data_IF_452943662353
#
_entry.id   IF_452943662353
#
_cell.length_a   1.000
_cell.length_b   1.000
_cell.length_c   1.000
_cell.angle_alpha   90.00
_cell.angle_beta   90.00
_cell.angle_gamma   90.00
#
_symmetry.space_group_name_H-M   'P 1'
#
loop_
_entity.id
_entity.type
_entity.pdbx_description
1 polymer ?
#
# COMPACT_ATOMS: atom_id res chain seq x y z
N UNK A 1 -19.62 -13.50 -0.45
CA UNK A 1 -20.63 -14.04 0.85
C UNK A 1 -22.04 -12.94 0.78
N UNK A 2 -23.22 -13.34 1.37
CA UNK A 2 -24.59 -12.69 1.45
C UNK A 2 -24.39 -11.45 2.35
N UNK A 3 -25.03 -10.07 2.47
CA UNK A 3 -24.72 -9.10 3.64
C UNK A 3 -25.63 -9.43 4.70
N UNK A 4 -24.92 -9.41 5.69
CA UNK A 4 -25.55 -9.50 6.94
C UNK A 4 -26.67 -9.08 7.88
N UNK A 5 -27.15 -7.93 6.91
CA UNK A 5 -27.69 -6.69 7.76
C UNK A 5 -29.05 -6.87 8.15
N UNK A 6 -29.98 -8.11 7.83
CA UNK A 6 -31.20 -8.19 8.19
C UNK A 6 -30.85 -8.71 9.81
N UNK A 7 -30.28 -9.48 10.07
CA UNK A 7 -29.64 -9.91 11.72
C UNK A 7 -29.77 -9.15 12.58
N UNK A 8 -29.94 -7.45 12.46
CA UNK A 8 -29.51 -6.72 13.49
C UNK A 8 -30.63 -6.17 13.44
N UNK A 9 -31.48 -5.91 14.97
CA UNK A 9 -32.64 -5.66 15.16
C UNK A 9 -32.52 -4.73 17.00
N UNK A 10 -33.07 -3.43 16.41
CA UNK A 10 -33.13 -2.85 18.22
C UNK A 10 -34.00 -3.84 19.23
N UNK A 11 -33.65 -4.28 20.40
CA UNK A 11 -34.07 -4.56 21.84
C UNK A 11 -33.82 -3.58 22.48
N UNK A 12 -34.70 -3.42 23.82
CA UNK A 12 -34.86 -1.78 24.63
C UNK A 12 -33.19 -2.03 25.40
N UNK A 13 -32.40 -0.87 24.86
CA UNK A 13 -31.19 -1.01 25.92
C UNK A 13 -31.41 1.03 25.29
N UNK A 14 -30.62 1.36 26.24
CA UNK A 14 -30.06 2.90 26.37
C UNK A 14 -29.26 3.07 25.14
N UNK A 15 -28.15 1.95 24.65
CA UNK A 15 -27.50 2.34 23.36
C UNK A 15 -27.22 0.91 22.85
N UNK A 16 -27.52 1.08 21.37
CA UNK A 16 -27.26 0.16 20.50
C UNK A 16 -25.78 0.21 19.77
N UNK A 17 -25.41 -0.86 19.69
CA UNK A 17 -23.76 -1.21 18.63
C UNK A 17 -23.66 -1.94 18.15
N UNK A 18 -23.37 -1.62 16.97
CA UNK A 18 -23.45 -2.85 15.88
C UNK A 18 -22.07 -3.31 15.80
N UNK A 19 -21.91 -4.90 15.60
CA UNK A 19 -21.01 -5.00 15.16
C UNK A 19 -20.57 -5.77 13.61
N UNK A 20 -19.95 -5.52 12.71
CA UNK A 20 -20.17 -6.19 11.50
C UNK A 20 -18.55 -6.17 11.17
N UNK A 21 -18.20 -7.53 10.62
CA UNK A 21 -17.40 -7.84 9.38
C UNK A 21 -17.38 -8.12 8.07
N UNK A 22 -17.39 -6.79 7.97
CA UNK A 22 -17.55 -6.56 6.24
C UNK A 22 -17.13 -5.80 5.66
N UNK A 23 -17.28 -5.13 4.06
CA UNK A 23 -16.83 -4.59 2.97
C UNK A 23 -17.63 -3.94 2.70
N UNK A 24 -17.67 -2.48 2.61
CA UNK A 24 -18.76 -1.64 1.93
C UNK A 24 -18.54 -1.19 0.37
N UNK A 25 -19.56 -1.91 -0.20
CA UNK A 25 -19.48 -2.08 -1.75
C UNK A 25 -19.30 -0.66 -2.52
N UNK A 26 -19.41 0.36 -2.17
CA UNK A 26 -18.65 1.54 -2.96
C UNK A 26 -16.69 1.76 -2.67
N UNK A 27 -16.33 1.37 -1.76
CA UNK A 27 -15.08 1.24 -1.15
C UNK A 27 -14.14 0.00 -1.82
N UNK A 28 -14.54 -0.87 -2.61
CA UNK A 28 -14.12 -2.47 -2.91
C UNK A 28 -13.44 -2.20 -4.57
N UNK A 29 -12.90 -1.49 -4.50
CA UNK A 29 -11.95 -1.88 -5.68
C UNK A 29 -11.60 -2.87 -5.80
N UNK A 30 -12.45 -3.81 -6.62
CA UNK A 30 -12.40 -5.40 -6.68
C UNK A 30 -11.81 -6.31 -5.71
N UNK A 31 -11.74 -5.64 -4.94
CA UNK A 31 -11.47 -6.11 -3.76
C UNK A 31 -12.43 -7.52 -3.20
N UNK A 32 -11.86 -9.12 -2.56
CA UNK A 32 -12.65 -9.71 -1.97
C UNK A 32 -14.29 -9.56 -1.01
N UNK A 33 -15.55 -9.55 -1.69
CA UNK A 33 -16.41 -8.64 -1.17
C UNK A 33 -17.24 -9.19 0.01
N UNK A 34 -16.59 -9.24 1.69
CA UNK A 34 -17.09 -9.73 2.02
C UNK A 34 -18.12 -9.83 2.82
N UNK A 35 -19.71 -10.02 3.20
CA UNK A 35 -20.50 -9.22 4.20
C UNK A 35 -20.68 -7.71 3.73
N UNK A 36 -21.36 -7.92 2.37
CA UNK A 36 -21.38 -6.21 1.53
C UNK A 36 -22.11 -5.46 2.70
N UNK A 37 -22.19 -4.32 2.84
CA UNK A 37 -22.95 -3.21 3.11
C UNK A 37 -22.61 -1.81 2.46
N UNK A 38 -23.62 -1.21 2.56
CA UNK A 38 -23.66 0.35 2.21
C UNK A 38 -23.88 1.18 3.68
N UNK A 39 -23.05 2.27 3.83
CA UNK A 39 -23.20 3.52 4.63
C UNK A 39 -24.77 3.52 5.14
N UNK A 40 -25.20 3.71 4.14
CA UNK A 40 -26.70 3.91 3.95
C UNK A 40 -27.54 2.91 4.62
N UNK A 41 -27.45 1.76 4.58
CA UNK A 41 -28.11 0.90 5.43
C UNK A 41 -27.72 0.07 6.84
N UNK A 42 -26.49 0.68 6.84
CA UNK A 42 -26.01 1.08 8.65
C UNK A 42 -26.64 2.03 9.14
N UNK A 43 -26.84 3.03 8.42
CA UNK A 43 -27.72 4.05 8.84
C UNK A 43 -29.19 3.81 9.22
N UNK A 44 -29.86 3.17 8.31
CA UNK A 44 -30.96 2.88 8.58
C UNK A 44 -31.62 1.95 9.59
N UNK A 45 -30.72 1.43 10.08
CA UNK A 45 -30.98 0.31 11.12
C UNK A 45 -30.94 1.46 12.66
N UNK A 46 -30.47 2.07 12.67
CA UNK A 46 -30.90 3.51 14.00
C UNK A 46 -30.41 2.90 15.23
N UNK A 47 -29.06 2.06 15.18
CA UNK A 47 -28.07 1.76 15.68
C UNK A 47 -27.59 3.46 16.09
N UNK A 48 -26.57 3.63 17.44
CA UNK A 48 -25.89 4.61 17.95
C UNK A 48 -24.40 4.61 17.23
N UNK A 49 -23.63 3.38 17.36
CA UNK A 49 -22.34 3.03 17.09
C UNK A 49 -22.10 1.76 15.80
N UNK A 50 -21.69 2.09 14.73
CA UNK A 50 -21.28 0.69 13.87
C UNK A 50 -19.60 0.68 13.92
N UNK A 51 -19.06 -0.69 14.82
CA UNK A 51 -17.74 -1.07 15.02
C UNK A 51 -17.46 -2.06 13.74
N UNK A 52 -16.60 -1.57 12.70
CA UNK A 52 -16.48 -2.48 11.55
C UNK A 52 -15.40 -3.45 11.92
N UNK A 53 -15.28 -4.61 11.20
CA UNK A 53 -13.89 -5.21 10.71
C UNK A 53 -13.94 -6.05 9.33
N UNK A 54 -13.05 -6.60 9.73
CA UNK A 54 -12.29 -7.31 8.10
C UNK A 54 -11.13 -6.57 7.49
N UNK A 55 -11.10 -5.07 7.11
CA UNK A 55 -10.56 -4.00 6.54
C UNK A 55 -9.88 -3.14 7.67
N UNK A 56 -8.32 -3.88 7.08
CA UNK A 56 -6.97 -3.82 7.98
C UNK A 56 -6.52 -1.99 8.42
N UNK A 57 -7.54 -1.30 7.11
CA UNK A 57 -6.89 -0.10 7.19
C UNK A 57 -7.84 0.82 8.31
N UNK A 58 -7.36 1.72 8.99
CA UNK A 58 -8.26 2.67 9.89
C UNK A 58 -8.99 3.67 9.07
N UNK A 59 -10.46 3.72 9.32
CA UNK A 59 -11.11 4.50 8.40
C UNK A 59 -12.37 4.99 9.47
N UNK A 60 -12.75 6.11 9.11
CA UNK A 60 -14.21 6.76 9.32
C UNK A 60 -14.78 6.70 7.94
N UNK A 61 -15.99 5.82 7.97
CA UNK A 61 -17.28 6.30 7.10
C UNK A 61 -17.52 7.06 7.33
N UNK A 62 -18.30 6.93 8.49
CA UNK A 62 -19.21 8.40 8.66
C UNK A 62 -19.10 9.03 10.37
N UNK A 63 -19.07 10.27 10.64
CA UNK A 63 -18.94 11.05 11.88
C UNK A 63 -19.99 11.12 12.38
N UNK A 64 -20.94 11.62 11.95
CA UNK A 64 -22.51 11.50 12.79
C UNK A 64 -23.93 11.18 12.34
N UNK A 65 -24.79 11.07 12.88
CA UNK A 65 -25.74 9.92 12.94
C UNK A 65 -25.58 8.94 13.84
N UNK A 66 -24.96 7.47 13.14
CA UNK A 66 -23.99 6.79 13.57
C UNK A 66 -23.12 7.15 13.61
N UNK A 67 -21.96 7.13 13.85
CA UNK A 67 -20.84 6.95 13.87
C UNK A 67 -20.34 5.47 13.34
N UNK A 68 -19.58 5.13 12.28
CA UNK A 68 -19.45 4.03 11.00
C UNK A 68 -18.06 4.27 11.25
N UNK A 69 -17.13 3.06 12.21
CA UNK A 69 -16.00 3.24 11.91
C UNK A 69 -15.41 1.91 11.66
N UNK A 70 -14.20 1.51 10.97
CA UNK A 70 -13.39 0.88 10.91
C UNK A 70 -11.61 0.79 12.02
N UNK A 71 -11.77 0.10 13.05
CA UNK A 71 -10.48 0.74 13.60
C UNK A 71 -9.48 0.02 13.11
N UNK A 72 -9.29 -0.63 12.11
CA UNK A 72 -8.19 -1.38 11.41
C UNK A 72 -7.30 -2.62 12.14
N UNK A 73 -6.53 -2.82 12.25
CA UNK A 73 -5.21 -4.16 13.09
C UNK A 73 -4.86 -2.76 13.91
N UNK A 74 -4.38 -4.15 14.99
CA UNK A 74 -3.11 -3.53 16.27
C UNK A 74 -1.68 -3.19 15.70
N UNK A 75 -1.23 -4.53 14.71
CA UNK A 75 -0.04 -4.46 14.11
C UNK A 75 0.28 -5.03 12.65
N UNK A 76 0.73 -4.15 12.05
CA UNK A 76 0.68 -4.24 10.09
C UNK A 76 1.70 -5.27 10.39
N UNK A 77 1.35 -5.98 8.89
CA UNK A 77 1.85 -7.58 8.88
C UNK A 77 2.48 -7.70 8.13
N UNK A 78 2.34 -6.35 6.98
CA UNK A 78 3.20 -6.01 5.71
C UNK A 78 3.27 -4.82 5.30
N UNK A 79 3.89 -4.36 4.27
CA UNK A 79 4.08 -3.11 4.11
C UNK A 79 3.35 -2.35 3.77
N UNK A 80 2.11 -2.89 2.97
CA UNK A 80 0.56 -2.10 2.49
C UNK A 80 0.15 -1.74 3.53
N UNK A 81 0.58 -2.21 5.04
CA UNK A 81 -0.67 -1.90 5.87
C UNK A 81 0.78 -0.35 6.57
N UNK A 82 0.92 0.17 6.42
CA UNK A 82 1.57 1.24 6.33
C UNK A 82 0.59 2.49 7.28
N UNK A 83 1.76 2.83 8.74
CA UNK A 83 0.99 4.18 9.30
C UNK A 83 1.20 3.20 10.80
N UNK A 84 0.25 4.29 11.76
CA UNK A 84 0.17 3.63 13.41
C UNK A 84 -0.82 2.83 13.23
N UNK A 85 -0.42 1.58 14.02
CA UNK A 85 -1.96 0.49 14.36
C UNK A 85 -1.94 0.91 15.83
N UNK A 86 -3.02 0.53 16.12
CA UNK A 86 -3.62 0.35 17.67
C UNK A 86 -5.10 0.13 17.53
N UNK A 87 -5.54 0.45 19.33
CA UNK A 87 -7.07 0.20 19.25
C UNK A 87 -8.00 1.75 19.40
N UNK A 88 -8.77 2.09 19.71
CA UNK A 88 -9.54 3.19 19.38
C UNK A 88 -10.82 2.65 20.68
N UNK A 89 -10.52 3.60 21.32
CA UNK A 89 -11.52 4.30 22.97
C UNK A 89 -12.60 5.07 22.15
N UNK A 90 -13.61 4.28 22.51
CA UNK A 90 -14.93 4.52 22.17
C UNK A 90 -16.01 5.18 23.32
N UNK A 91 -16.36 6.49 23.43
CA UNK A 91 -16.72 6.59 24.48
C UNK A 91 -18.92 7.64 23.49
N UNK A 92 -19.63 6.69 24.40
CA UNK A 92 -21.06 7.05 24.42
C UNK A 92 -21.43 7.71 24.68
N UNK A 93 -22.55 8.64 24.73
CA UNK A 93 -23.10 9.65 25.68
C UNK A 93 -24.35 9.51 24.27
N UNK A 94 -25.14 11.02 25.13
CA UNK A 94 -26.54 11.08 24.70
C UNK A 94 -26.16 11.80 23.03
N UNK A 95 -24.86 12.66 22.90
CA UNK A 95 -24.49 13.68 21.84
C UNK A 95 -23.87 12.70 20.69
N UNK A 96 -23.92 11.85 21.11
CA UNK A 96 -22.78 10.51 19.64
C UNK A 96 -21.67 9.46 20.65
N UNK A 97 -20.77 9.38 19.14
CA UNK A 97 -19.71 8.85 19.39
C UNK A 97 -18.60 9.59 19.40
N UNK A 98 -17.96 9.39 20.63
CA UNK A 98 -16.61 10.20 20.89
C UNK A 98 -15.45 9.06 20.42
N UNK A 99 -14.21 9.30 19.37
CA UNK A 99 -13.35 8.23 19.18
C UNK A 99 -11.91 8.75 19.76
N UNK A 100 -11.37 8.28 20.66
CA UNK A 100 -9.90 8.12 20.92
C UNK A 100 -8.57 7.45 20.75
N UNK A 101 -8.31 7.77 19.34
CA UNK A 101 -6.82 6.38 19.29
C UNK A 101 -5.70 6.08 19.78
N UNK A 102 -5.15 4.94 20.12
CA UNK A 102 -4.29 4.76 21.52
C UNK A 102 -2.94 3.93 20.12
N UNK A 103 -2.05 4.55 19.54
CA UNK A 103 -1.13 3.53 19.26
C UNK A 103 -0.91 2.28 19.92
N UNK A 104 -0.57 1.01 19.31
CA UNK A 104 0.06 -0.19 19.89
C UNK A 104 0.54 -0.86 19.26
N UNK A 105 1.13 -0.29 18.57
CA UNK A 105 1.59 -1.28 17.89
C UNK A 105 3.51 -1.38 17.83
N UNK A 106 4.43 -2.34 18.64
CA UNK A 106 5.89 -2.19 18.92
C UNK A 106 6.20 -2.15 17.13
N UNK A 107 5.94 -2.25 16.49
CA UNK A 107 6.62 -2.42 14.86
C UNK A 107 5.84 -1.54 13.92
N UNK A 108 6.37 -0.63 13.01
CA UNK A 108 5.57 0.00 12.63
C UNK A 108 6.16 -0.03 10.76
N UNK A 109 5.41 0.05 9.68
CA UNK A 109 5.64 0.09 8.59
C UNK A 109 5.75 1.51 7.85
N UNK A 110 6.63 2.00 7.45
CA UNK A 110 6.76 3.15 6.90
C UNK A 110 6.90 3.74 5.49
N UNK A 111 6.34 4.52 4.74
CA UNK A 111 6.99 4.90 3.29
C UNK A 111 7.52 6.51 3.48
N UNK A 112 8.77 6.26 3.16
CA UNK A 112 9.60 7.41 3.54
C UNK A 112 9.65 8.11 1.55
N UNK A 113 9.66 9.28 1.33
CA UNK A 113 9.92 9.47 0.22
C UNK A 113 11.31 11.00 0.03
N UNK A 114 12.03 10.01 -0.55
CA UNK A 114 13.36 11.29 -0.67
C UNK A 114 13.60 12.09 -2.26
N UNK A 115 13.48 13.08 -2.41
CA UNK A 115 14.70 13.92 -3.46
C UNK A 115 15.49 14.22 -3.80
N UNK A 116 16.07 13.91 -5.01
CA UNK A 116 17.73 13.82 -5.12
C UNK A 116 17.45 14.94 -6.58
N UNK A 117 17.79 16.36 -6.24
CA UNK A 117 18.17 17.24 -7.31
C UNK A 117 19.53 17.50 -7.28
N UNK A 118 20.43 16.99 -6.54
CA UNK A 118 22.06 17.04 -7.04
C UNK A 118 22.70 16.14 -8.13
N UNK A 119 23.28 16.81 -8.96
CA UNK A 119 24.21 16.16 -9.67
C UNK A 119 24.89 14.86 -8.38
N UNK A 120 25.26 15.65 -7.64
CA UNK A 120 26.21 14.33 -6.91
C UNK A 120 24.82 13.12 -5.85
N UNK A 121 24.67 12.53 -6.51
CA UNK A 121 23.30 11.62 -6.28
C UNK A 121 23.32 10.58 -5.38
N UNK A 122 24.35 9.87 -4.89
CA UNK A 122 24.99 9.48 -4.01
C UNK A 122 25.28 10.27 -2.97
N UNK A 123 26.12 11.05 -2.83
CA UNK A 123 26.46 11.67 -0.77
C UNK A 123 25.13 12.28 -0.92
N UNK A 124 24.05 13.26 -1.48
CA UNK A 124 23.27 13.79 -1.85
C UNK A 124 22.24 12.59 -0.70
N UNK A 125 21.99 11.61 -1.39
CA UNK A 125 20.80 10.50 -1.31
C UNK A 125 21.50 9.67 0.27
N UNK A 126 22.76 9.75 0.36
CA UNK A 126 23.18 9.00 1.79
C UNK A 126 22.72 9.87 2.74
N UNK A 127 23.53 10.80 2.24
CA UNK A 127 23.39 12.01 3.91
C UNK A 127 21.14 12.12 4.19
N UNK A 128 20.84 12.62 3.00
CA UNK A 128 19.39 12.52 3.60
C UNK A 128 18.90 11.09 3.88
N UNK A 129 19.44 9.90 3.78
CA UNK A 129 18.69 8.67 4.22
C UNK A 129 19.32 8.54 5.86
N UNK A 130 20.66 8.55 5.78
CA UNK A 130 21.15 9.07 7.48
C UNK A 130 20.15 9.87 8.21
N UNK A 131 19.85 11.15 7.99
CA UNK A 131 19.20 11.89 8.64
C UNK A 131 17.48 11.46 8.82
N UNK A 132 16.89 10.60 7.55
CA UNK A 132 15.75 10.22 7.87
C UNK A 132 15.97 9.28 9.03
N UNK A 133 16.52 8.08 8.60
CA UNK A 133 16.75 6.81 9.26
C UNK A 133 17.01 7.64 10.90
N UNK A 134 17.60 8.62 11.49
CA UNK A 134 18.30 9.12 12.73
C UNK A 134 16.31 9.78 13.62
N UNK A 135 15.80 10.35 12.30
CA UNK A 135 14.49 11.08 12.48
C UNK A 135 13.63 10.09 13.26
N UNK A 136 13.54 8.78 12.81
CA UNK A 136 12.82 7.71 13.05
C UNK A 136 13.64 6.85 14.49
N UNK A 137 15.23 7.01 14.46
CA UNK A 137 15.49 6.61 15.88
C UNK A 137 15.38 7.01 17.08
N UNK A 138 14.74 8.30 17.23
CA UNK A 138 14.36 9.21 18.37
C UNK A 138 13.45 8.92 18.59
N UNK A 139 12.09 8.65 17.75
CA UNK A 139 10.86 8.28 18.41
C UNK A 139 10.56 7.21 18.77
N UNK A 140 9.75 6.83 19.94
CA UNK A 140 9.28 5.54 20.41
C UNK A 140 8.57 4.38 19.89
N UNK A 141 9.21 3.37 19.60
CA UNK A 141 8.87 2.41 19.12
C UNK A 141 10.09 1.75 17.81
N UNK A 142 9.48 0.96 17.28
CA UNK A 142 10.41 0.53 16.03
C UNK A 142 9.47 0.51 14.61
N UNK A 143 10.94 0.52 13.75
CA UNK A 143 10.27 1.09 12.51
C UNK A 143 10.52 0.27 10.78
N UNK A 144 9.89 -0.22 9.93
CA UNK A 144 10.07 -0.81 9.02
C UNK A 144 10.29 0.22 8.10
N UNK A 145 11.01 0.55 7.04
CA UNK A 145 10.93 1.53 6.36
C UNK A 145 11.05 1.40 5.34
N UNK A 146 10.15 1.71 3.98
CA UNK A 146 10.56 1.36 2.57
C UNK A 146 10.63 2.88 1.91
N UNK A 147 11.94 2.85 1.51
CA UNK A 147 12.47 4.47 0.47
C UNK A 147 11.92 4.67 -0.69
N UNK A 148 11.42 5.89 -1.04
CA UNK A 148 10.94 5.75 -2.54
C UNK A 148 12.07 7.52 -2.80
N UNK A 149 12.42 6.92 -3.77
CA UNK A 149 13.68 8.04 -4.17
C UNK A 149 14.02 8.84 -5.56
N UNK A 150 13.46 9.52 -5.12
CA UNK A 150 12.76 10.63 -6.95
C UNK A 150 14.17 11.24 -7.12
N UNK A 151 14.90 10.78 -7.90
CA UNK A 151 16.12 11.62 -8.88
C UNK A 151 15.59 11.91 -9.95
N UNK A 152 15.81 13.35 -10.05
CA UNK A 152 15.43 14.32 -11.10
C UNK A 152 16.88 14.68 -11.75
N UNK A 153 17.64 14.64 -11.49
CA UNK A 153 19.20 14.93 -12.34
C UNK A 153 19.62 13.72 -13.01
N UNK A 154 20.33 13.71 -14.13
CA UNK A 154 20.55 13.06 -15.19
C UNK A 154 21.79 12.54 -14.69
N UNK A 155 21.83 11.29 -14.09
CA UNK A 155 23.44 10.27 -13.41
C UNK A 155 23.01 8.98 -14.07
N UNK A 156 24.30 8.64 -13.61
CA UNK A 156 25.04 7.34 -14.25
C UNK A 156 24.05 6.46 -13.70
N UNK A 157 23.36 5.25 -13.80
CA UNK A 157 23.03 3.98 -13.56
C UNK A 157 23.25 4.18 -12.36
N UNK A 158 22.58 4.54 -11.07
CA UNK A 158 23.17 3.96 -9.54
C UNK A 158 21.95 2.69 -9.11
N UNK A 159 22.51 1.43 -8.72
CA UNK A 159 21.98 0.31 -8.99
C UNK A 159 21.13 0.52 -7.15
N UNK A 160 19.74 0.27 -7.31
CA UNK A 160 18.98 0.30 -5.74
C UNK A 160 19.21 -0.52 -5.26
N UNK A 161 20.16 -1.75 -5.13
CA UNK A 161 20.09 -2.04 -4.10
C UNK A 161 21.78 -2.11 -3.49
N UNK A 162 22.73 -1.33 -4.15
CA UNK A 162 23.62 -1.03 -3.76
C UNK A 162 23.53 0.20 -2.70
N UNK A 163 22.59 0.77 -2.49
CA UNK A 163 22.03 2.01 -2.23
C UNK A 163 21.53 1.46 -1.08
N UNK A 164 20.20 0.46 -1.38
CA UNK A 164 20.06 -0.44 -0.17
C UNK A 164 20.79 -1.03 0.98
N UNK A 165 21.84 -1.42 0.54
CA UNK A 165 23.25 -2.23 1.33
C UNK A 165 23.79 -0.82 1.96
N UNK A 166 24.06 -0.07 1.38
CA UNK A 166 24.87 0.76 2.31
C UNK A 166 24.10 1.54 3.01
N UNK A 167 22.65 1.78 3.18
CA UNK A 167 22.03 2.55 4.01
C UNK A 167 21.76 1.25 5.28
N UNK A 168 21.11 -0.09 4.78
CA UNK A 168 21.09 -1.12 6.10
C UNK A 168 22.62 -0.82 6.95
N UNK A 169 23.44 -0.72 6.12
CA UNK A 169 24.53 -1.04 7.17
C UNK A 169 25.09 0.42 8.19
N UNK A 170 23.85 0.99 7.51
CA UNK A 170 23.87 2.22 8.68
C UNK A 170 21.89 2.59 9.86
N UNK A 171 21.89 1.50 9.71
CA UNK A 171 20.54 1.29 10.19
C UNK A 171 20.61 1.52 11.62
N UNK A 172 19.83 2.12 12.79
CA UNK A 172 20.37 2.12 14.05
C UNK A 172 19.01 0.82 14.92
N UNK A 173 19.88 0.06 15.81
CA UNK A 173 19.07 -0.52 16.73
C UNK A 173 19.72 -0.13 17.62
N UNK A 174 18.86 -0.24 18.80
CA UNK A 174 19.17 -0.03 20.78
C UNK A 174 18.45 -1.33 21.03
N UNK A 175 18.36 -1.46 22.40
CA UNK A 175 18.31 -3.20 22.98
C UNK A 175 16.97 -3.16 23.00
N UNK A 176 16.10 -1.98 22.93
CA UNK A 176 14.51 -1.51 22.78
C UNK A 176 14.00 -1.59 21.72
N UNK A 177 14.29 -1.06 20.34
CA UNK A 177 13.91 -0.32 19.50
C UNK A 177 14.79 -0.76 18.11
N UNK A 178 14.17 -0.59 16.54
CA UNK A 178 14.85 -0.44 15.66
C UNK A 178 14.58 0.00 14.81
N UNK A 179 15.59 0.81 13.95
CA UNK A 179 14.97 1.23 12.39
C UNK A 179 15.91 0.96 11.40
N UNK A 180 15.07 0.14 10.73
CA UNK A 180 15.15 -0.53 9.41
C UNK A 180 14.87 0.09 8.06
N UNK A 181 16.10 -0.18 7.11
CA UNK A 181 15.42 0.00 5.84
C UNK A 181 15.19 -1.30 5.12
N UNK A 182 13.69 -1.59 5.15
CA UNK A 182 13.09 -2.78 4.34
C UNK A 182 13.74 -2.89 2.60
N UNK A 183 13.11 -1.80 1.87
CA UNK A 183 12.99 -1.47 0.92
C UNK A 183 13.80 -0.15 0.35
N UNK A 184 14.37 -0.36 -1.17
CA UNK A 184 14.43 0.93 -1.62
C UNK A 184 14.12 1.00 -3.31
N UNK A 185 13.48 1.85 -3.68
CA UNK A 185 12.45 2.17 -5.24
C UNK A 185 13.45 3.32 -5.56
N UNK A 186 13.83 3.14 -6.43
CA UNK A 186 14.64 4.47 -7.45
C UNK A 186 13.43 4.89 -8.37
N UNK A 187 13.20 6.08 -8.32
CA UNK A 187 11.91 6.81 -9.06
C UNK A 187 12.61 7.62 -10.25
N UNK A 188 13.12 6.89 -11.41
CA UNK A 188 14.10 8.34 -11.94
C UNK A 188 13.05 9.60 -12.74
N UNK A 189 12.97 10.40 -13.20
CA UNK A 189 11.68 11.05 -13.83
C UNK A 189 13.04 11.21 -15.16
N UNK A 190 12.79 10.30 -16.20
CA UNK A 190 13.57 10.67 -17.53
C UNK A 190 13.16 12.08 -18.16
N UNK A 191 14.31 12.67 -18.23
CA UNK A 191 13.98 14.35 -19.08
C UNK A 191 13.70 13.49 -20.56
N UNK A 192 12.55 13.24 -21.15
CA UNK A 192 12.50 12.88 -22.48
C UNK A 192 13.73 12.35 -23.15
N UNK A 193 13.97 11.73 -22.89
CA UNK A 193 15.04 10.53 -23.89
C UNK A 193 13.46 9.44 -24.99
N UNK A 194 13.64 9.57 -26.14
CA UNK A 194 12.57 9.31 -26.92
C UNK A 194 13.10 7.54 -26.48
N UNK A 195 11.78 6.67 -25.95
CA UNK A 195 11.93 5.67 -25.76
C UNK A 195 12.63 4.60 -26.38
N UNK A 196 13.47 3.86 -26.25
CA UNK A 196 14.01 2.73 -27.20
C UNK A 196 12.59 2.55 -27.88
N UNK A 197 12.04 1.63 -27.44
CA UNK A 197 10.67 1.29 -28.22
C UNK A 197 10.07 2.88 -29.16
N UNK A 198 9.86 3.67 -28.73
CA UNK A 198 10.00 4.61 -29.98
C UNK A 198 10.89 5.08 -31.22
N UNK A 199 12.04 3.99 -30.99
CA UNK A 199 12.93 4.12 -31.85
C UNK A 199 13.38 3.05 -32.54
N UNK A 200 12.71 1.91 -32.24
CA UNK A 200 12.89 0.67 -32.77
C UNK A 200 11.80 0.09 -33.73
N UNK A 201 11.61 -0.86 -34.12
CA UNK A 201 10.52 -1.36 -34.52
C UNK A 201 10.08 -2.47 -34.52
N UNK A 202 10.74 -2.92 -33.07
CA UNK A 202 10.03 -4.07 -32.13
C UNK A 202 9.00 -2.94 -31.27
N UNK A 203 9.05 -1.54 -30.86
CA UNK A 203 8.36 -1.14 -30.23
C UNK A 203 6.86 -1.01 -29.97
N UNK A 204 6.79 -0.95 -31.34
CA UNK A 204 5.11 -0.79 -31.97
C UNK A 204 4.18 -1.94 -31.54
N UNK A 205 5.02 -3.19 -31.64
CA UNK A 205 4.38 -4.20 -31.45
C UNK A 205 4.05 -4.69 -30.09
N UNK A 206 5.61 -4.25 -29.18
CA UNK A 206 5.50 -4.33 -27.51
C UNK A 206 4.31 -3.86 -27.37
N UNK A 207 4.52 -2.29 -27.63
CA UNK A 207 3.48 -1.10 -27.31
C UNK A 207 1.99 -1.91 -27.36
N UNK A 208 1.68 -2.25 -28.54
CA UNK A 208 0.37 -2.83 -29.15
C UNK A 208 0.15 -4.26 -27.65
N UNK A 209 0.80 -4.89 -27.67
CA UNK A 209 1.28 -5.81 -27.05
C UNK A 209 0.77 -5.37 -25.14
N UNK A 210 1.46 -4.39 -24.65
CA UNK A 210 1.15 -3.58 -23.74
C UNK A 210 0.52 -3.13 -23.30
N UNK A 211 -0.80 -2.59 -24.63
CA UNK A 211 -2.06 -2.20 -24.35
C UNK A 211 -2.85 -2.93 -24.34
N UNK A 212 -2.43 -4.67 -25.24
CA UNK A 212 -3.50 -5.36 -25.33
C UNK A 212 -3.69 -5.97 -23.77
N UNK A 213 -2.80 -6.00 -23.09
CA UNK A 213 -2.55 -6.98 -21.85
C UNK A 213 -3.24 -5.69 -21.15
N UNK A 214 -3.42 -4.39 -20.85
CA UNK A 214 -4.47 -3.90 -20.08
C UNK A 214 -5.94 -4.37 -20.16
N UNK A 215 -6.36 -4.57 -21.38
CA UNK A 215 -7.55 -5.49 -21.13
C UNK A 215 -6.91 -6.46 -19.80
N UNK A 216 -8.05 -6.69 -19.35
CA UNK A 216 -8.73 -7.75 -18.07
C UNK A 216 -8.54 -9.26 -18.70
N UNK A 217 -9.15 -9.37 -19.32
CA UNK A 217 -9.45 -10.82 -20.27
C UNK A 217 -8.28 -11.11 -20.49
N UNK A 218 -7.28 -10.83 -21.48
CA UNK A 218 -6.18 -10.59 -22.24
C UNK A 218 -4.95 -11.10 -21.02
N UNK A 219 -4.74 -10.30 -20.21
CA UNK A 219 -4.43 -10.38 -19.14
C UNK A 219 -4.14 -11.49 -18.15
N UNK A 220 -5.36 -11.86 -18.36
CA UNK A 220 -5.64 -13.12 -16.56
C UNK A 220 -5.46 -14.72 -17.95
N UNK A 221 -5.60 -14.64 -19.46
CA UNK A 221 -5.15 -15.81 -20.31
C UNK A 221 -3.68 -15.71 -20.44
N UNK A 222 -3.02 -15.02 -19.96
CA UNK A 222 -1.71 -15.10 -20.39
C UNK A 222 -0.80 -15.18 -18.94
N UNK A 223 -1.21 -15.08 -18.43
CA UNK A 223 -1.21 -15.33 -16.85
C UNK A 223 -1.80 -16.93 -16.11
N UNK A 224 -2.46 -17.30 -17.09
CA UNK A 224 -3.49 -18.36 -16.65
C UNK A 224 -2.54 -19.73 -16.18
N UNK A 225 -1.48 -19.85 -16.92
CA UNK A 225 -0.43 -20.96 -16.64
C UNK A 225 0.47 -20.38 -15.30
N UNK A 226 0.54 -19.18 -14.97
CA UNK A 226 1.16 -19.13 -13.53
C UNK A 226 0.41 -19.42 -12.53
N UNK A 227 -1.34 -19.34 -12.66
CA UNK A 227 -2.08 -19.49 -11.45
C UNK A 227 -2.59 -20.81 -11.73
N UNK A 228 -2.38 -21.60 -12.78
CA UNK A 228 -2.40 -23.06 -12.99
C UNK A 228 -1.48 -23.70 -11.78
N UNK A 229 -0.24 -22.98 -11.79
CA UNK A 229 0.90 -23.54 -11.41
C UNK A 229 0.91 -23.84 -9.89
N UNK A 230 0.90 -25.79 -9.71
CA UNK A 230 0.39 -25.80 -8.21
C UNK A 230 1.39 -25.64 -6.65
N UNK A 231 2.39 -25.15 -7.04
CA UNK A 231 3.43 -24.45 -6.27
C UNK A 231 3.02 -22.63 -5.94
N UNK A 232 2.47 -21.99 -6.78
CA UNK A 232 2.50 -20.73 -6.50
C UNK A 232 1.05 -20.40 -6.63
N UNK A 233 0.05 -20.59 -7.06
CA UNK A 233 -1.60 -20.11 -6.84
C UNK A 233 -1.73 -20.34 -5.52
N UNK A 234 -1.22 -20.50 -4.73
CA UNK A 234 -1.61 -20.13 -2.79
C UNK A 234 -1.16 -18.75 -2.48
N UNK A 235 0.08 -18.58 -3.42
CA UNK A 235 0.64 -17.08 -2.93
C UNK A 235 0.23 -16.26 -4.08
N UNK A 236 -0.82 -16.54 -4.78
CA UNK A 236 -1.61 -15.59 -5.98
C UNK A 236 -2.33 -15.04 -5.19
N UNK A 237 -2.79 -13.53 -4.85
CA UNK A 237 -4.40 -13.10 -4.85
C UNK A 237 -4.68 -12.39 -6.00
N UNK A 238 -5.91 -12.35 -6.02
CA UNK A 238 -6.43 -11.73 -6.83
C UNK A 238 -5.65 -10.05 -7.32
N UNK A 239 -5.50 -9.78 -8.94
CA UNK A 239 -4.35 -8.27 -9.16
C UNK A 239 -5.83 -7.33 -9.45
N UNK A 240 -5.77 -6.41 -8.59
CA UNK A 240 -6.39 -5.42 -8.79
C UNK A 240 -5.91 -4.25 -10.50
N UNK A 241 -6.70 -3.70 -11.04
CA UNK A 241 -6.76 -2.77 -11.94
C UNK A 241 -5.43 -2.00 -11.77
N UNK A 242 -5.58 -1.59 -10.76
CA UNK A 242 -4.03 -0.55 -10.41
C UNK A 242 -2.57 -0.91 -10.34
N UNK A 243 -2.65 -2.61 -9.78
CA UNK A 243 -1.42 -3.82 -10.10
C UNK A 243 -1.35 -3.56 -11.25
N UNK A 244 -2.55 -4.24 -12.12
CA UNK A 244 -2.39 -4.50 -13.55
C UNK A 244 -1.52 -3.58 -14.01
N UNK A 245 -1.59 -2.37 -13.73
CA UNK A 245 -1.25 -1.12 -14.32
C UNK A 245 0.53 -0.73 -13.71
N UNK A 246 0.78 -1.24 -12.67
CA UNK A 246 1.95 -1.78 -12.09
C UNK A 246 2.80 -2.16 -12.49
N UNK A 247 2.02 -3.64 -13.10
CA UNK A 247 2.93 -4.91 -13.17
C UNK A 247 3.77 -4.67 -14.59
N UNK A 248 2.69 -4.13 -15.46
CA UNK A 248 2.50 -3.52 -17.23
C UNK A 248 3.98 -2.52 -17.24
N UNK A 249 3.77 -1.43 -16.13
CA UNK A 249 4.75 -0.54 -16.39
C UNK A 249 6.21 -0.55 -15.46
N UNK A 250 5.75 -1.74 -14.45
CA UNK A 250 7.46 -2.31 -13.93
C UNK A 250 8.26 -3.59 -15.13
N UNK A 251 6.95 -3.62 -16.36
CA UNK A 251 7.96 -4.89 -17.15
C UNK A 251 7.95 -4.27 -18.23
N UNK A 252 7.79 -2.81 -18.87
CA UNK A 252 8.40 -2.13 -20.11
C UNK A 252 9.58 -1.30 -19.12
N UNK A 253 9.68 -1.01 -18.00
CA UNK A 253 10.81 -0.83 -17.74
C UNK A 253 11.75 -1.99 -16.92
N UNK A 254 11.56 -2.93 -17.21
CA UNK A 254 12.54 -4.16 -16.78
C UNK A 254 12.85 -4.23 -18.33
N UNK A 255 12.39 -4.25 -19.59
CA UNK A 255 12.76 -4.52 -20.81
C UNK A 255 13.65 -3.68 -21.50
N UNK A 256 13.23 -1.87 -21.45
CA UNK A 256 13.83 -1.08 -21.63
C UNK A 256 15.24 -1.22 -21.13
N UNK A 257 15.30 -1.79 -19.85
CA UNK A 257 16.64 -1.79 -19.26
C UNK A 257 17.87 -2.97 -19.84
N UNK A 258 16.59 -4.32 -20.27
CA UNK A 258 17.60 -5.73 -20.69
C UNK A 258 17.83 -5.33 -22.15
N UNK A 259 17.26 -4.41 -23.19
CA UNK A 259 17.62 -4.25 -24.39
C UNK A 259 18.53 -3.04 -24.62
N UNK A 260 18.98 -2.29 -23.51
CA UNK A 260 19.95 -1.30 -23.14
C UNK A 260 21.00 -1.98 -23.04
N UNK A 261 21.29 -3.02 -22.25
CA UNK A 261 22.29 -3.90 -21.85
C UNK A 261 22.96 -4.88 -23.02
N UNK A 262 22.27 -5.10 -23.83
CA UNK A 262 22.80 -5.76 -25.54
C UNK A 262 22.80 -4.59 -26.14
N UNK A 263 22.85 -3.34 -26.39
CA UNK A 263 23.34 -2.77 -27.26
C UNK A 263 24.56 -2.28 -27.22
N UNK A 264 25.26 -2.40 -25.63
CA UNK A 264 26.07 -1.89 -24.86
C UNK A 264 27.62 -2.90 -25.11
N UNK A 265 27.24 -4.23 -25.84
CA UNK A 265 28.13 -5.40 -26.15
C UNK A 265 28.31 -5.84 -27.57
#
# INVERSE_FOLDING_TARGET
MDSQLDKYEKQPADFHIGLLHGSERTHADGHDVYAPFTTNELRSKGFDYWALGHIHKRMLLQESGPVIYYPGNIQGRNRKESGEKGATLVQLDSQGAALTFYPTAPIQWETVTLTIESAEVINTFFQQALEMIESYAVQDGSYLLDMEVTVTAEHPTVSANDLLELVQDNCKQTETSFVWVNSLRLITKKTSQTSFLETHLIGEEWQAASNELQDESTFFQVMEQLYFHKGINRFLTDITEAERTELLTEANQYLEKALAELEDD
#
